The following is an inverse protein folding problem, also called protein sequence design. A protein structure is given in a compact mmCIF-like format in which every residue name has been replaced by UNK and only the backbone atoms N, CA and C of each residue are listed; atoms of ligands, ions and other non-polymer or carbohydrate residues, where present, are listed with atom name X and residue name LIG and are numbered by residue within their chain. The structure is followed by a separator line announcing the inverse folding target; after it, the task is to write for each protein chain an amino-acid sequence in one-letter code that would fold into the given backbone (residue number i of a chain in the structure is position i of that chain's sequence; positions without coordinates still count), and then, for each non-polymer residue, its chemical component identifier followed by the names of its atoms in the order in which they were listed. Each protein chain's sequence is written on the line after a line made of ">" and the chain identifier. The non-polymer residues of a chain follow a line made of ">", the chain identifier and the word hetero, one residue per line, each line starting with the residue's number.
data_IF_480153172223
#
_entry.id   IF_480153172223
#
_cell.length_a   1.000
_cell.length_b   1.000
_cell.length_c   1.000
_cell.angle_alpha   90.00
_cell.angle_beta   90.00
_cell.angle_gamma   90.00
#
_symmetry.space_group_name_H-M   'P 1'
#
loop_
_entity.id
_entity.type
_entity.pdbx_description
1 polymer ?
#
# COMPACT_ATOMS: atom_id res chain seq x y z
N UNK A 1 14.76 16.98 -19.61
CA UNK A 1 13.89 16.24 -19.38
C UNK A 1 13.11 16.37 -18.33
N UNK A 2 12.30 17.19 -17.99
CA UNK A 2 11.66 17.63 -16.93
C UNK A 2 10.56 17.14 -15.91
N UNK A 3 9.78 16.54 -15.16
CA UNK A 3 8.67 16.12 -15.12
C UNK A 3 8.21 17.31 -14.57
N UNK A 4 6.77 17.40 -15.34
CA UNK A 4 5.65 18.59 -14.30
C UNK A 4 5.42 18.67 -13.30
N UNK A 5 5.55 19.61 -12.43
CA UNK A 5 5.68 20.03 -11.19
C UNK A 5 4.39 19.78 -10.58
N UNK A 6 4.15 18.54 -9.69
CA UNK A 6 3.28 19.01 -8.73
C UNK A 6 4.21 20.67 -7.93
N UNK A 7 3.32 21.15 -6.99
CA UNK A 7 3.39 22.00 -6.61
C UNK A 7 5.24 21.61 -5.44
N UNK A 8 6.25 22.34 -5.42
CA UNK A 8 7.27 21.63 -4.43
C UNK A 8 5.95 21.63 -3.29
N UNK A 9 5.55 23.13 -3.05
CA UNK A 9 4.65 23.01 -1.71
C UNK A 9 4.30 22.03 -1.31
N UNK A 10 3.04 21.39 -1.86
CA UNK A 10 1.92 20.30 -1.44
C UNK A 10 2.50 18.83 -1.41
N UNK A 11 3.96 18.31 -2.02
CA UNK A 11 5.29 17.59 -1.86
C UNK A 11 5.29 17.88 -0.29
N UNK A 12 6.11 19.05 -0.16
CA UNK A 12 6.67 19.45 1.45
C UNK A 12 5.62 19.69 2.07
N UNK A 13 4.31 19.72 2.16
CA UNK A 13 3.16 19.45 3.13
C UNK A 13 3.08 18.21 3.05
N UNK A 14 2.95 17.20 1.89
CA UNK A 14 2.89 15.68 2.83
C UNK A 14 4.23 15.20 3.66
N UNK A 15 5.09 15.38 2.89
CA UNK A 15 6.49 14.99 3.66
C UNK A 15 6.40 15.63 4.98
N UNK A 16 6.19 16.95 5.15
CA UNK A 16 5.89 17.25 6.86
C UNK A 16 4.83 16.66 7.51
N UNK A 17 3.92 16.61 7.14
CA UNK A 17 2.24 16.06 7.51
C UNK A 17 2.98 14.53 8.13
N UNK A 18 3.42 13.43 7.13
CA UNK A 18 3.78 12.45 7.34
C UNK A 18 4.54 12.15 8.08
N UNK A 19 6.00 13.20 8.20
CA UNK A 19 7.03 13.08 9.42
C UNK A 19 6.40 13.22 10.45
N UNK A 20 5.94 14.35 10.85
CA UNK A 20 5.33 15.06 11.75
C UNK A 20 4.31 13.77 12.65
N UNK A 21 3.48 12.81 12.00
CA UNK A 21 2.74 11.79 12.31
C UNK A 21 3.63 10.64 12.52
N UNK A 22 4.68 10.39 11.75
CA UNK A 22 5.82 8.72 12.29
C UNK A 22 6.20 9.19 13.11
N UNK A 23 6.89 10.82 13.94
CA UNK A 23 7.44 11.42 15.12
C UNK A 23 6.59 10.80 16.14
N UNK A 24 5.46 11.42 16.26
CA UNK A 24 3.97 11.55 17.01
C UNK A 24 3.83 9.94 17.88
N UNK A 25 3.60 9.03 16.50
CA UNK A 25 3.33 7.68 16.43
C UNK A 25 4.35 7.27 16.97
N UNK A 26 5.71 7.45 16.58
CA UNK A 26 6.16 6.57 17.48
C UNK A 26 7.18 6.77 18.85
N UNK A 27 6.96 8.47 19.29
CA UNK A 27 6.74 8.86 20.66
C UNK A 27 6.11 8.62 21.53
N UNK A 28 4.85 7.98 21.40
CA UNK A 28 3.88 8.37 21.54
C UNK A 28 2.88 7.58 22.17
N UNK A 29 2.66 6.77 20.95
CA UNK A 29 1.35 5.62 20.39
C UNK A 29 1.51 4.43 20.41
N UNK A 30 2.99 3.90 19.89
CA UNK A 30 3.77 2.78 20.11
C UNK A 30 2.78 1.86 18.37
N UNK A 31 1.68 2.70 17.91
CA UNK A 31 0.82 1.85 17.17
C UNK A 31 1.04 2.01 15.70
N UNK A 32 0.68 1.11 14.68
CA UNK A 32 1.22 0.94 13.25
C UNK A 32 -0.03 2.10 12.80
N UNK A 33 0.59 3.17 12.14
CA UNK A 33 0.04 4.17 11.38
C UNK A 33 -0.48 4.17 9.72
N UNK A 34 -1.62 4.46 9.24
CA UNK A 34 -1.80 4.02 7.90
C UNK A 34 -2.10 5.55 7.08
N UNK A 35 -1.86 5.83 5.99
CA UNK A 35 -2.58 6.72 5.59
C UNK A 35 -3.60 6.24 5.21
N UNK A 36 -4.96 6.22 5.06
CA UNK A 36 -6.15 5.47 5.25
C UNK A 36 -7.17 6.33 3.75
N UNK A 37 -6.17 7.65 3.23
CA UNK A 37 -6.96 8.22 2.36
C UNK A 37 -5.58 8.94 1.50
N UNK A 38 -5.93 8.81 0.29
CA UNK A 38 -4.93 9.62 -0.75
C UNK A 38 -5.23 9.75 -2.13
N UNK A 39 -4.94 10.78 -2.81
CA UNK A 39 -5.28 10.74 -4.10
C UNK A 39 -5.26 12.01 -4.47
N UNK A 40 -5.05 12.10 -6.38
CA UNK A 40 -4.56 13.25 -6.78
C UNK A 40 -5.67 13.48 -7.90
N UNK A 41 -6.98 14.38 -7.97
CA UNK A 41 -7.79 14.44 -8.85
C UNK A 41 -7.21 14.96 -10.12
N UNK A 42 -7.69 14.49 -10.86
CA UNK A 42 -7.92 14.77 -12.34
C UNK A 42 -9.11 15.12 -12.97
N UNK A 43 -8.81 16.41 -13.24
CA UNK A 43 -10.28 17.30 -13.92
C UNK A 43 -10.14 16.83 -15.86
N UNK A 44 -10.96 16.47 -16.29
CA UNK A 44 -11.28 16.06 -17.67
C UNK A 44 -11.23 17.34 -18.38
N UNK A 45 -11.04 18.14 -18.20
CA UNK A 45 -11.08 19.63 -19.54
C UNK A 45 -9.85 20.43 -19.30
N UNK A 46 -8.56 19.81 -18.42
CA UNK A 46 -7.43 20.82 -18.38
C UNK A 46 -6.33 19.23 -18.16
N UNK A 47 -6.34 18.62 -19.92
CA UNK A 47 -5.59 17.29 -20.02
C UNK A 47 -5.28 16.81 -18.81
N UNK A 48 -5.99 15.72 -18.39
CA UNK A 48 -6.11 14.96 -17.03
C UNK A 48 -4.14 14.60 -16.59
N UNK A 49 -4.02 15.21 -15.73
CA UNK A 49 -2.03 15.48 -15.80
C UNK A 49 -2.37 13.82 -14.88
N UNK A 50 -2.14 12.95 -15.68
CA UNK A 50 -1.53 11.46 -14.44
C UNK A 50 -0.20 11.54 -14.62
N UNK A 51 0.56 12.26 -15.31
CA UNK A 51 1.74 11.89 -14.70
C UNK A 51 1.87 12.64 -12.90
N UNK A 52 1.15 13.61 -12.58
CA UNK A 52 0.92 14.52 -11.60
C UNK A 52 0.42 13.26 -10.72
N UNK A 53 -0.52 12.35 -11.06
CA UNK A 53 -0.83 11.35 -10.10
C UNK A 53 0.29 10.34 -9.83
N UNK A 54 0.51 10.18 -11.07
CA UNK A 54 1.46 8.99 -10.58
C UNK A 54 2.64 9.89 -9.59
N UNK A 55 3.73 10.72 -9.91
CA UNK A 55 4.34 11.16 -9.11
C UNK A 55 3.70 11.22 -7.49
N UNK A 56 2.63 11.69 -7.11
CA UNK A 56 1.84 11.75 -6.11
C UNK A 56 1.54 10.29 -5.10
N UNK A 57 1.25 9.59 -5.97
CA UNK A 57 1.09 8.20 -5.45
C UNK A 57 2.81 7.79 -5.14
N UNK A 58 3.68 7.87 -6.18
CA UNK A 58 5.38 7.69 -5.78
C UNK A 58 5.60 7.81 -4.70
N UNK A 59 5.41 9.04 -4.11
CA UNK A 59 5.65 9.92 -3.43
C UNK A 59 5.35 9.33 -2.08
N UNK A 60 3.54 8.99 -1.99
CA UNK A 60 3.35 8.67 -0.88
C UNK A 60 3.78 7.38 -0.65
N UNK A 61 3.81 6.30 -1.42
CA UNK A 61 4.18 4.89 -1.37
C UNK A 61 5.71 4.65 -1.04
N UNK A 62 6.43 5.43 -1.57
CA UNK A 62 7.79 5.51 -0.82
C UNK A 62 8.03 6.22 0.32
N UNK A 63 7.16 6.90 1.12
CA UNK A 63 7.49 7.34 2.44
C UNK A 63 6.66 6.42 3.24
N UNK A 64 5.50 5.49 2.63
CA UNK A 64 5.35 4.38 3.73
C UNK A 64 6.42 3.21 3.75
N UNK A 65 7.30 2.81 2.32
CA UNK A 65 7.82 1.93 2.14
C UNK A 65 9.32 2.46 3.14
N UNK A 66 9.66 3.47 3.08
CA UNK A 66 11.07 3.79 3.79
C UNK A 66 10.74 4.19 5.28
N UNK A 67 9.68 4.05 5.54
CA UNK A 67 9.45 3.92 7.29
C UNK A 67 9.16 2.50 7.09
N UNK A 68 8.41 1.40 6.57
CA UNK A 68 8.17 0.09 6.79
C UNK A 68 9.53 -0.20 7.13
N UNK A 69 10.22 -0.39 6.50
CA UNK A 69 11.88 -0.98 6.19
C UNK A 69 12.84 -0.50 7.13
N UNK A 70 12.37 0.43 7.72
CA UNK A 70 13.24 0.80 8.56
C UNK A 70 12.96 0.17 10.16
N UNK A 71 11.70 -0.06 10.43
CA UNK A 71 11.07 -0.52 11.48
C UNK A 71 9.94 0.86 11.88
N UNK A 72 9.58 1.64 11.28
CA UNK A 72 9.03 2.68 11.52
C UNK A 72 7.85 2.69 11.80
N UNK A 73 6.69 3.69 12.30
CA UNK A 73 5.58 3.45 12.65
C UNK A 73 4.73 3.03 11.49
N UNK A 74 4.52 3.95 10.36
CA UNK A 74 4.32 3.82 9.30
C UNK A 74 4.41 2.82 8.31
N UNK A 75 3.01 1.97 8.17
CA UNK A 75 3.40 0.70 7.94
C UNK A 75 2.58 0.12 6.45
N UNK A 76 1.70 1.36 5.62
CA UNK A 76 0.94 0.96 4.74
C UNK A 76 -0.26 2.13 4.41
N UNK A 77 -1.03 2.10 3.58
CA UNK A 77 -1.44 3.29 2.90
C UNK A 77 -2.97 2.53 1.75
N UNK A 78 -4.38 3.37 2.10
CA UNK A 78 -5.22 3.00 0.66
C UNK A 78 -5.63 4.45 -0.06
N UNK A 79 -5.30 4.16 -1.30
CA UNK A 79 -5.23 5.17 -2.41
C UNK A 79 -7.09 5.50 -2.33
N UNK A 80 -7.28 6.23 -2.77
CA UNK A 80 -8.94 7.22 -3.00
C UNK A 80 -8.81 7.75 -4.48
N UNK A 81 -9.56 6.59 -5.04
CA UNK A 81 -10.15 5.31 -5.03
C UNK A 81 -10.07 4.28 -6.25
N UNK A 82 -10.38 2.75 -5.73
CA UNK A 82 -10.32 2.01 -6.77
C UNK A 82 -11.61 2.09 -7.42
N UNK A 83 -11.68 1.71 -8.53
CA UNK A 83 -12.71 1.80 -9.23
C UNK A 83 -12.49 0.46 -10.29
N UNK A 84 -13.43 -0.21 -10.52
CA UNK A 84 -13.57 -1.81 -11.56
C UNK A 84 -13.87 -1.10 -13.12
N UNK A 85 -13.77 -1.23 -14.40
CA UNK A 85 -14.07 -1.37 -15.04
C UNK A 85 -15.56 -1.24 -15.50
N UNK A 86 -16.10 0.14 -16.09
CA UNK A 86 -17.53 0.32 -15.69
C UNK A 86 -18.14 -1.27 -16.93
N UNK A 87 -17.22 -2.03 -17.94
CA UNK A 87 -17.87 -3.27 -18.73
C UNK A 87 -17.78 -4.33 -18.15
N UNK A 88 -16.92 -4.33 -16.80
CA UNK A 88 -17.04 -5.31 -15.97
C UNK A 88 -17.95 -5.41 -14.56
N UNK A 89 -18.32 -4.30 -14.40
CA UNK A 89 -19.43 -4.07 -12.95
C UNK A 89 -20.09 -2.89 -13.65
N UNK A 90 -21.48 -3.31 -14.27
CA UNK A 90 -21.94 -1.83 -14.63
C UNK A 90 -22.63 -0.76 -13.58
N UNK A 91 -22.71 0.48 -13.75
CA UNK A 91 -22.72 1.17 -12.72
C UNK A 91 -21.94 1.80 -12.38
N UNK A 92 -20.67 1.25 -11.92
CA UNK A 92 -19.58 2.15 -11.36
C UNK A 92 -18.92 3.61 -12.09
N UNK A 93 -18.95 3.91 -13.47
CA UNK A 93 -19.06 5.19 -14.07
C UNK A 93 -19.60 6.53 -13.22
N UNK A 94 -20.81 5.96 -12.42
CA UNK A 94 -21.52 7.12 -12.16
C UNK A 94 -20.78 7.49 -10.76
N UNK A 95 -19.94 6.26 -10.11
CA UNK A 95 -19.56 6.68 -8.49
C UNK A 95 -17.93 7.12 -8.94
N UNK A 96 -17.35 7.77 -10.69
CA UNK A 96 -16.16 8.57 -10.55
C UNK A 96 -16.34 10.28 -10.07
N UNK A 97 -15.48 10.40 -9.20
CA UNK A 97 -15.63 11.50 -8.26
C UNK A 97 -14.11 12.43 -8.61
N UNK A 98 -13.27 12.10 -9.75
CA UNK A 98 -12.21 12.58 -10.05
C UNK A 98 -10.94 11.73 -9.62
N UNK A 99 -10.94 10.86 -8.69
CA UNK A 99 -9.93 10.31 -7.72
C UNK A 99 -9.33 8.71 -8.49
N UNK A 100 -10.76 8.61 -8.66
CA UNK A 100 -10.60 7.13 -9.91
C UNK A 100 -9.37 6.51 -9.65
N UNK A 101 -9.31 5.42 -10.02
CA UNK A 101 -7.70 4.95 -10.26
C UNK A 101 -8.43 3.35 -10.49
N UNK A 102 -8.79 2.89 -12.38
CA UNK A 102 -8.96 1.96 -12.74
C UNK A 102 -7.83 1.37 -13.38
N UNK A 103 -7.53 0.28 -13.03
CA UNK A 103 -6.14 -0.22 -12.69
C UNK A 103 -6.23 -1.04 -14.42
N UNK A 104 -7.55 -1.94 -15.01
CA UNK A 104 -7.01 -2.01 -16.21
C UNK A 104 -7.49 -1.13 -17.20
N UNK A 105 -7.72 0.32 -17.11
CA UNK A 105 -7.74 1.49 -17.86
C UNK A 105 -6.28 2.36 -17.80
N UNK A 106 -5.39 2.12 -16.76
CA UNK A 106 -3.85 2.78 -16.17
C UNK A 106 -3.35 1.88 -15.59
N UNK A 107 -2.59 1.23 -16.86
CA UNK A 107 -1.34 0.50 -16.61
C UNK A 107 -0.22 1.09 -15.86
N UNK A 108 0.27 2.17 -16.11
CA UNK A 108 1.13 3.12 -15.23
C UNK A 108 0.81 3.33 -13.62
N UNK A 109 -0.17 3.53 -13.46
CA UNK A 109 -0.95 3.69 -11.98
C UNK A 109 -0.82 1.91 -11.46
N UNK A 110 -1.17 1.51 -12.41
CA UNK A 110 -1.42 -0.35 -11.74
C UNK A 110 0.43 -0.83 -11.23
N UNK A 111 1.32 -0.57 -12.57
CA UNK A 111 1.96 -0.73 -11.85
C UNK A 111 3.25 -0.44 -11.00
N UNK A 112 2.57 1.18 -10.30
CA UNK A 112 3.48 1.63 -9.23
C UNK A 112 2.82 0.90 -8.01
N UNK A 113 1.44 0.68 -8.33
CA UNK A 113 0.41 0.07 -6.92
C UNK A 113 1.05 -1.30 -6.88
N UNK A 114 1.38 -1.94 -8.01
CA UNK A 114 1.50 -3.14 -7.77
C UNK A 114 2.89 -3.60 -7.55
N UNK A 115 4.33 -2.42 -7.96
CA UNK A 115 5.60 -2.95 -7.34
C UNK A 115 5.87 -2.56 -5.81
N UNK A 116 4.96 -1.50 -5.68
CA UNK A 116 4.98 -0.78 -3.75
C UNK A 116 4.80 -2.10 -3.09
N UNK A 117 2.86 -3.06 -4.00
CA UNK A 117 2.84 -4.06 -3.12
C UNK A 117 3.34 -4.97 -2.76
N UNK A 118 4.38 -5.25 -4.05
CA UNK A 118 5.31 -6.39 -3.49
C UNK A 118 6.19 -6.41 -2.59
N UNK A 119 6.94 -4.99 -2.84
CA UNK A 119 7.90 -4.39 -2.03
C UNK A 119 7.39 -4.67 -0.24
N UNK A 120 6.40 -4.27 0.09
CA UNK A 120 5.67 -4.25 1.15
C UNK A 120 4.93 -5.78 1.61
N UNK A 121 4.98 -6.25 0.61
CA UNK A 121 4.80 -7.75 0.61
C UNK A 121 6.28 -8.74 1.02
N UNK A 122 7.28 -8.33 0.96
CA UNK A 122 8.30 -8.82 1.07
C UNK A 122 9.06 -8.45 1.89
N UNK A 123 9.02 -6.87 2.62
CA UNK A 123 9.02 -6.77 3.98
C UNK A 123 8.49 -7.64 5.32
N UNK A 124 6.98 -7.99 4.86
CA UNK A 124 6.39 -8.59 5.83
C UNK A 124 6.83 -10.47 5.66
N UNK A 125 7.54 -10.97 4.79
CA UNK A 125 8.00 -11.90 4.44
C UNK A 125 8.98 -12.61 5.32
N UNK A 126 9.79 -11.07 5.14
CA UNK A 126 11.07 -11.21 5.85
C UNK A 126 11.20 -11.42 7.28
N UNK A 127 9.65 -10.48 8.18
CA UNK A 127 9.72 -10.62 9.71
C UNK A 127 8.70 -12.13 9.82
N UNK A 128 8.21 -12.50 9.20
CA UNK A 128 7.71 -13.79 8.83
C UNK A 128 8.60 -14.68 9.25
N UNK A 129 9.33 -14.65 8.31
CA UNK A 129 11.15 -15.87 8.77
C UNK A 129 11.61 -15.64 9.23
N UNK A 130 11.97 -14.02 10.37
CA UNK A 130 12.96 -14.16 11.74
C UNK A 130 11.96 -14.56 12.47
N UNK A 131 10.72 -14.06 12.90
CA UNK A 131 10.21 -15.00 13.76
C UNK A 131 10.15 -16.32 13.69
N UNK A 132 9.74 -17.37 12.29
CA UNK A 132 9.66 -18.09 12.03
C UNK A 132 11.29 -18.95 12.13
N UNK A 133 12.41 -18.27 12.41
CA UNK A 133 14.01 -18.96 12.49
C UNK A 133 14.06 -18.48 14.21
N UNK A 134 13.42 -17.67 14.95
CA UNK A 134 13.63 -17.35 16.54
C UNK A 134 12.66 -18.38 17.15
N UNK A 135 11.20 -18.68 16.38
CA UNK A 135 10.56 -19.85 16.59
C UNK A 135 11.46 -21.10 16.34
N UNK A 136 12.41 -21.24 15.24
CA UNK A 136 12.64 -22.79 15.06
C UNK A 136 13.92 -22.98 15.56
N UNK A 137 14.70 -22.03 16.30
CA UNK A 137 15.69 -21.80 17.07
C UNK A 137 15.43 -22.56 18.48
N UNK A 138 13.98 -22.32 18.88
CA UNK A 138 13.38 -23.38 19.85
C UNK A 138 13.06 -24.42 19.77
N UNK A 139 12.55 -24.92 17.75
CA UNK A 139 11.98 -26.25 17.95
C UNK A 139 12.18 -26.47 16.52
N UNK A 140 13.48 -27.65 16.67
CA UNK A 140 14.07 -27.80 15.58
C UNK A 140 13.34 -29.23 15.13
N UNK A 141 12.61 -29.47 14.21
CA UNK A 141 12.23 -30.31 12.93
C UNK A 141 11.37 -29.61 11.64
N UNK A 142 12.06 -30.13 10.88
CA UNK A 142 12.03 -30.38 9.40
C UNK A 142 10.50 -30.43 8.79
N UNK A 143 9.31 -29.67 8.22
CA UNK A 143 9.83 -30.25 6.95
C UNK A 143 9.10 -28.84 5.42
N UNK A 144 9.42 -29.40 4.51
CA UNK A 144 8.99 -28.14 3.43
C UNK A 144 8.24 -28.85 2.24
N UNK A 145 7.73 -27.66 1.97
CA UNK A 145 6.48 -28.06 0.67
C UNK A 145 6.51 -27.37 -0.27
N UNK A 146 6.99 -26.46 -1.62
CA UNK A 146 7.12 -25.85 -2.44
C UNK A 146 5.92 -25.83 -3.69
N UNK A 147 5.16 -24.58 -4.01
CA UNK A 147 4.12 -24.76 -4.87
C UNK A 147 4.47 -23.89 -5.95
N UNK A 148 3.85 -24.27 -7.62
CA UNK A 148 4.58 -23.44 -8.91
C UNK A 148 2.75 -23.28 -8.67
N UNK A 149 3.56 -21.69 -9.51
CA UNK A 149 2.03 -20.75 -10.48
C UNK A 149 2.26 -20.96 -11.93
N UNK A 150 1.36 -21.33 -12.49
CA UNK A 150 1.20 -21.24 -14.11
C UNK A 150 0.26 -20.06 -14.42
N UNK A 151 0.55 -19.29 -15.35
CA UNK A 151 0.68 -18.15 -15.84
C UNK A 151 -0.82 -17.93 -16.46
N UNK A 152 -1.84 -17.23 -16.57
CA UNK A 152 -2.91 -16.93 -16.83
C UNK A 152 -3.59 -15.92 -16.83
N UNK A 153 -3.74 -15.26 -15.48
CA UNK A 153 -4.19 -13.67 -14.87
C UNK A 153 -3.74 -13.12 -14.09
N UNK A 154 -3.45 -11.98 -15.16
CA UNK A 154 -2.20 -10.81 -14.10
C UNK A 154 -3.35 -10.22 -13.50
N UNK A 155 -4.43 -9.44 -13.82
CA UNK A 155 -5.53 -8.63 -13.00
C UNK A 155 -5.65 -9.55 -12.28
N UNK A 156 -5.94 -11.11 -12.28
CA UNK A 156 -6.82 -11.87 -10.67
C UNK A 156 -5.74 -12.06 -9.57
N UNK A 157 -4.69 -12.46 -10.20
CA UNK A 157 -3.24 -12.15 -9.58
C UNK A 157 -3.49 -10.93 -8.67
N UNK A 158 -3.21 -9.83 -9.33
CA UNK A 158 -3.41 -8.64 -9.15
C UNK A 158 -3.83 -8.04 -7.73
N UNK A 159 -5.67 -8.70 -7.97
CA UNK A 159 -6.68 -8.86 -7.02
C UNK A 159 -6.69 -9.80 -5.67
N UNK A 160 -6.04 -10.55 -6.23
CA UNK A 160 -5.77 -11.30 -4.89
C UNK A 160 -4.84 -11.07 -4.10
N UNK A 161 -3.85 -10.68 -4.84
CA UNK A 161 -2.37 -9.94 -4.26
C UNK A 161 -3.23 -8.84 -3.31
N UNK A 162 -3.29 -8.00 -3.38
CA UNK A 162 -4.28 -6.93 -3.04
C UNK A 162 -5.12 -7.40 -2.16
N UNK A 163 -6.11 -7.81 -2.44
CA UNK A 163 -7.20 -8.49 -1.24
C UNK A 163 -6.24 -9.79 -0.10
N UNK A 164 -4.83 -10.47 -0.75
CA UNK A 164 -4.21 -10.40 0.37
C UNK A 164 -3.26 -10.30 1.24
N UNK A 165 -3.09 -8.99 0.92
CA UNK A 165 -1.98 -7.51 1.46
C UNK A 165 -3.16 -7.37 2.36
N UNK A 166 -4.56 -6.76 2.11
CA UNK A 166 -5.86 -6.40 2.88
C UNK A 166 -6.01 -7.03 4.08
N UNK A 167 -6.17 -8.44 3.49
CA UNK A 167 -6.42 -9.21 5.03
C UNK A 167 -5.24 -9.68 5.84
N UNK A 168 -3.94 -9.88 5.12
CA UNK A 168 -3.00 -9.87 5.70
C UNK A 168 -2.50 -9.22 6.61
N UNK A 169 -2.77 -7.85 6.32
CA UNK A 169 -2.44 -6.55 6.87
C UNK A 169 -3.40 -6.13 7.90
N UNK A 170 -4.86 -6.38 7.84
CA UNK A 170 -5.68 -6.28 8.90
C UNK A 170 -5.70 -7.64 9.81
N UNK A 171 -5.61 -8.69 9.52
CA UNK A 171 -4.95 -9.69 10.54
C UNK A 171 -3.77 -9.44 11.60
N UNK A 172 -2.85 -9.04 10.55
CA UNK A 172 -1.34 -7.99 11.26
C UNK A 172 -1.89 -7.12 12.65
N UNK A 173 -2.75 -6.44 11.95
CA UNK A 173 -3.01 -5.27 12.92
C UNK A 173 -3.86 -5.57 13.88
N UNK A 174 -4.60 -6.89 13.56
CA UNK A 174 -5.97 -7.31 14.63
C UNK A 174 -5.15 -8.27 15.80
N UNK A 175 -4.14 -9.45 14.79
CA UNK A 175 -2.86 -9.47 16.37
C UNK A 175 -2.20 -8.48 16.95
N UNK A 176 -1.76 -7.60 16.36
CA UNK A 176 -0.91 -6.52 17.18
C UNK A 176 -2.22 -5.64 18.40
N UNK A 177 -3.00 -5.38 18.06
CA UNK A 177 -4.39 -5.08 19.00
C UNK A 177 -4.38 -6.25 20.37
N UNK A 178 -5.12 -7.23 20.26
CA UNK A 178 -5.27 -8.39 20.95
C UNK A 178 -3.63 -8.55 21.75
N UNK A 179 -2.79 -8.02 21.10
CA UNK A 179 -1.41 -9.29 21.37
C UNK A 179 -1.27 -7.53 22.85
N UNK A 180 -1.85 -6.22 22.26
CA UNK A 180 -0.67 -5.43 23.42
C UNK A 180 -1.92 -4.63 24.32
N UNK A 181 -3.21 -4.57 23.78
CA UNK A 181 -4.24 -4.05 24.06
C UNK A 181 -5.47 -4.60 24.96
N UNK A 182 -5.52 -6.10 24.90
CA UNK A 182 -6.77 -6.88 25.53
C UNK A 182 -6.40 -7.72 26.70
N UNK A 183 -5.19 -7.70 27.24
CA UNK A 183 -4.93 -7.53 28.34
C UNK A 183 -4.23 -6.81 29.16
N UNK A 184 -5.00 -6.00 29.48
CA UNK A 184 -5.00 -4.33 30.20
C UNK A 184 -6.95 -4.52 30.53
#
# INVERSE_FOLDING_TARGET
>A
MACINFSSSRATFFRNWTRSHIDATAAYLGMPLLVTEYGKFLWKEVGANKAQRNYFLDLVLDAIYASASRGGPLVGGAFWQLLLDGDIVAGMDSLRDGYEIILAEDSRAASIIGEHSEQLAALNGQDADVLCRRASSHRRTRLGNSLSCGGGDTLELLLRMVLACFVSLSRSISSFIVQNFILL
#
